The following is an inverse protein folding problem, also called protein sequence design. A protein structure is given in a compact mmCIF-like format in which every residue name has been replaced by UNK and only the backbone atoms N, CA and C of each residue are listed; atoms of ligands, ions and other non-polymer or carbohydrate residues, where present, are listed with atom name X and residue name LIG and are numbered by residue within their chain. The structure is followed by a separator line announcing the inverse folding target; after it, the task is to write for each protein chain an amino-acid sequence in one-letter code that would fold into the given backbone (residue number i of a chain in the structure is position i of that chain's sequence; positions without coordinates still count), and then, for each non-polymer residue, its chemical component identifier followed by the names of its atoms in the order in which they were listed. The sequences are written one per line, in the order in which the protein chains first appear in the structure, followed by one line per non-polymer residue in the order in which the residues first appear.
data_IF_726737163116
#
_entry.id   IF_726737163116
#
_cell.length_a   1.000
_cell.length_b   1.000
_cell.length_c   1.000
_cell.angle_alpha   90.00
_cell.angle_beta   90.00
_cell.angle_gamma   90.00
#
_symmetry.space_group_name_H-M   'P 1'
#
loop_
_entity.id
_entity.type
_entity.pdbx_description
1 polymer ?
#
# COMPACT_ATOMS: atom_id res chain seq x y z
N UNK A 1 12.84 11.44 -1.85
CA UNK A 1 12.09 10.58 -0.82
C UNK A 1 10.74 11.05 -0.79
N UNK A 2 10.32 12.83 -0.66
CA UNK A 2 8.80 12.89 -0.46
C UNK A 2 7.92 12.63 -1.17
N UNK A 3 8.08 12.32 -2.52
CA UNK A 3 6.73 12.04 -3.83
C UNK A 3 6.43 10.47 -3.46
N UNK A 4 7.30 9.48 -3.26
CA UNK A 4 6.75 8.46 -3.12
C UNK A 4 6.17 8.01 -2.22
N UNK A 5 6.60 8.58 -0.99
CA UNK A 5 5.39 8.77 0.23
C UNK A 5 4.47 9.19 0.18
N UNK A 6 4.04 10.17 -0.69
CA UNK A 6 2.50 10.37 -1.04
C UNK A 6 2.03 10.09 -2.12
N UNK A 7 2.73 8.77 -2.89
CA UNK A 7 2.43 8.31 -3.66
C UNK A 7 1.67 7.13 -2.90
N UNK A 8 2.41 6.51 -1.55
CA UNK A 8 2.07 5.03 -1.22
C UNK A 8 0.33 5.53 -0.66
N UNK A 9 0.63 6.64 0.47
CA UNK A 9 -0.36 7.61 0.60
C UNK A 9 -1.37 7.38 0.69
N UNK A 10 -2.10 7.60 -0.66
CA UNK A 10 -2.74 8.26 -1.79
C UNK A 10 -3.46 6.68 -2.01
N UNK A 11 -2.73 5.81 -2.50
CA UNK A 11 -2.85 4.79 -2.74
C UNK A 11 -3.76 3.51 -1.50
N UNK A 12 -3.11 3.78 -0.44
CA UNK A 12 -3.53 3.34 0.76
C UNK A 12 -5.12 3.81 0.94
N UNK A 13 -5.50 5.01 1.31
CA UNK A 13 -6.60 5.59 1.32
C UNK A 13 -8.18 5.21 0.38
N UNK A 14 -7.29 4.88 -1.39
CA UNK A 14 -8.29 4.75 -2.10
C UNK A 14 -8.53 2.87 -1.96
N UNK A 15 -8.23 2.21 -1.55
CA UNK A 15 -8.23 0.70 -0.99
C UNK A 15 -9.11 0.56 0.45
N UNK A 16 -8.78 1.21 1.14
CA UNK A 16 -9.57 1.56 2.72
C UNK A 16 -11.25 2.02 1.89
N UNK A 17 -11.37 2.71 1.07
CA UNK A 17 -12.49 3.19 0.67
C UNK A 17 -13.20 2.14 -0.16
N UNK A 18 -12.03 1.20 -0.94
CA UNK A 18 -12.87 0.25 -1.61
C UNK A 18 -13.50 -0.80 -0.96
N UNK A 19 -12.38 -1.32 0.62
CA UNK A 19 -12.80 -2.08 1.45
C UNK A 19 -14.05 -1.58 2.08
N UNK A 20 -14.17 -0.25 2.75
CA UNK A 20 -15.65 -0.11 3.25
C UNK A 20 -16.24 -0.20 2.46
N UNK A 21 -16.48 0.10 1.12
CA UNK A 21 -17.55 0.02 0.20
C UNK A 21 -18.27 -1.18 -0.12
N UNK A 22 -16.94 -2.35 0.02
CA UNK A 22 -17.55 -3.60 0.24
C UNK A 22 -18.20 -3.92 1.54
N UNK A 23 -17.61 -3.48 2.58
CA UNK A 23 -18.85 -3.92 3.80
C UNK A 23 -20.03 -4.01 4.02
N UNK A 24 -20.53 -2.94 2.75
CA UNK A 24 -22.35 -3.38 2.59
C UNK A 24 -22.10 -4.52 2.00
N UNK A 25 -23.05 -5.42 2.71
CA UNK A 25 -23.06 -7.01 2.32
C UNK A 25 -23.87 -7.10 0.73
N UNK A 26 -24.64 -6.33 0.27
CA UNK A 26 -25.66 -6.21 -1.09
C UNK A 26 -24.72 -5.88 -2.44
N UNK A 27 -23.07 -6.01 -2.21
CA UNK A 27 -22.06 -5.84 -3.03
C UNK A 27 -21.51 -7.20 -3.55
N UNK A 28 -21.14 -8.06 -2.57
CA UNK A 28 -20.30 -8.96 -2.35
C UNK A 28 -20.47 -9.68 -3.44
N UNK A 29 -21.74 -10.44 -4.30
CA UNK A 29 -21.92 -11.01 -5.52
C UNK A 29 -21.68 -10.74 -6.72
N UNK A 30 -21.26 -9.43 -6.74
CA UNK A 30 -20.94 -8.36 -7.77
C UNK A 30 -19.76 -7.88 -8.17
N UNK A 31 -19.10 -7.42 -7.41
CA UNK A 31 -17.64 -7.24 -6.92
C UNK A 31 -16.66 -8.52 -6.25
N UNK A 32 -16.28 -9.22 -7.80
CA UNK A 32 -15.86 -10.73 -7.30
C UNK A 32 -14.15 -10.76 -6.51
N UNK A 33 -14.02 -11.42 -5.83
CA UNK A 33 -13.05 -11.89 -5.13
C UNK A 33 -11.84 -11.06 -5.59
N UNK A 34 -11.48 -11.52 -6.84
CA UNK A 34 -10.31 -11.44 -8.50
C UNK A 34 -10.02 -9.56 -7.45
N UNK A 35 -10.83 -8.51 -8.05
CA UNK A 35 -10.68 -7.06 -8.01
C UNK A 35 -9.85 -6.58 -6.55
N UNK A 36 -10.41 -7.05 -5.51
CA UNK A 36 -10.09 -7.05 -4.07
C UNK A 36 -8.75 -7.65 -4.12
N UNK A 37 -8.45 -9.02 -4.70
CA UNK A 37 -7.05 -9.25 -4.37
C UNK A 37 -5.75 -8.45 -5.05
N UNK A 38 -6.34 -8.17 -6.30
CA UNK A 38 -5.68 -7.07 -7.05
C UNK A 38 -5.23 -6.30 -6.47
N UNK A 39 -6.18 -5.73 -5.69
CA UNK A 39 -6.30 -3.97 -5.26
C UNK A 39 -5.31 -4.10 -3.92
N UNK A 40 -5.49 -4.93 -3.30
CA UNK A 40 -4.61 -5.45 -1.90
C UNK A 40 -3.25 -5.78 -2.19
N UNK A 41 -2.99 -6.39 -3.34
CA UNK A 41 -1.83 -6.90 -3.94
C UNK A 41 -0.55 -5.48 -4.46
N UNK A 42 -1.61 -4.94 -5.20
CA UNK A 42 -0.74 -3.40 -5.75
C UNK A 42 -0.74 -2.60 -4.59
N UNK A 43 -1.49 -2.72 -3.80
CA UNK A 43 -0.79 -1.93 -1.61
C UNK A 43 0.36 -2.20 -1.54
N UNK A 44 0.06 -3.90 -1.08
CA UNK A 44 1.17 -4.85 -0.65
C UNK A 44 2.78 -4.10 -1.37
N UNK A 45 2.61 -4.75 -2.97
CA UNK A 45 4.10 -3.74 -3.27
C UNK A 45 4.53 -2.47 -2.95
N UNK A 46 3.53 -1.29 -3.25
CA UNK A 46 3.93 -0.20 -2.69
C UNK A 46 4.18 0.00 -1.38
N UNK A 47 3.55 -0.38 -0.41
CA UNK A 47 3.88 -0.43 1.08
C UNK A 47 5.65 -1.63 1.08
N UNK A 48 6.00 -2.61 0.53
CA UNK A 48 7.04 -3.31 0.60
C UNK A 48 7.83 -2.00 0.17
N UNK A 49 7.63 -1.34 -1.05
CA UNK A 49 8.78 -0.45 -2.14
C UNK A 49 8.83 0.68 -0.61
N UNK A 50 8.33 1.06 -0.19
CA UNK A 50 8.25 2.21 1.10
C UNK A 50 8.96 1.26 1.78
N UNK A 51 9.17 0.27 2.41
CA UNK A 51 9.82 -0.01 3.56
C UNK A 51 11.06 -0.34 3.49
N UNK A 52 11.56 -1.00 2.08
CA UNK A 52 12.59 -1.02 1.29
C UNK A 52 13.58 0.10 1.19
N UNK A 53 12.90 1.49 0.88
CA UNK A 53 13.88 2.32 1.06
C UNK A 53 13.80 3.18 2.41
N UNK A 54 12.79 3.05 3.20
CA UNK A 54 13.07 3.36 4.58
C UNK A 54 14.55 2.23 5.59
N UNK A 55 14.13 1.20 4.77
CA UNK A 55 15.51 0.24 4.86
C UNK A 55 16.99 0.72 4.84
N UNK A 56 17.06 1.54 3.29
CA UNK A 56 18.40 1.59 2.18
C UNK A 56 18.49 3.39 3.07
N UNK A 57 17.65 3.77 3.81
CA UNK A 57 17.94 4.71 4.40
C UNK A 57 18.62 4.88 6.01
N UNK A 58 18.25 3.49 6.31
CA UNK A 58 18.65 3.24 7.93
C UNK A 58 20.13 2.38 7.80
N UNK A 59 19.78 1.88 6.84
CA UNK A 59 21.35 1.26 6.64
C UNK A 59 22.20 1.93 5.59
N UNK A 60 21.87 3.52 5.12
CA UNK A 60 23.25 4.36 5.10
C UNK A 60 23.24 5.14 5.98
N UNK A 61 22.12 5.66 7.05
CA UNK A 61 22.50 6.09 8.30
C UNK A 61 23.52 5.40 9.14
N UNK A 62 23.48 3.53 8.99
CA UNK A 62 24.06 2.95 9.72
C UNK A 62 25.61 3.01 9.31
N UNK A 63 25.91 3.10 8.15
CA UNK A 63 27.22 2.94 7.43
C UNK A 63 28.14 4.77 7.91
N UNK A 64 27.22 5.58 7.90
CA UNK A 64 27.70 7.53 8.13
C UNK A 64 28.03 6.95 9.44
N UNK A 65 27.97 6.35 10.64
CA UNK A 65 28.83 6.07 11.66
C UNK A 65 30.28 4.83 11.90
N UNK A 66 30.56 4.70 10.88
CA UNK A 66 32.02 4.01 10.57
C UNK A 66 33.27 4.71 10.06
#
# INVERSE_FOLDING_TARGET
MKLIASIVAISGIHLLKRFMEISDLDTATTFGETEMFWLVVIHLTFVVSGVLMALMDFLQARSYKG
#
